data_IF_098388951288
#
_entry.id   IF_098388951288
#
_cell.length_a   1.000
_cell.length_b   1.000
_cell.length_c   1.000
_cell.angle_alpha   90.00
_cell.angle_beta   90.00
_cell.angle_gamma   90.00
#
_symmetry.space_group_name_H-M   'P 1'
#
loop_
_entity.id
_entity.type
_entity.pdbx_description
1 polymer ?
#
# COMPACT_ATOMS: atom_id res chain seq x y z
N UNK A 1 -9.24 1.15 23.42
CA UNK A 1 -8.96 0.75 21.84
C UNK A 1 -8.69 -0.61 21.45
N UNK A 2 -9.14 -1.08 20.90
CA UNK A 2 -9.26 -2.62 20.21
C UNK A 2 -7.99 -2.61 19.23
N UNK A 3 -6.66 -3.40 19.68
CA UNK A 3 -5.10 -3.09 18.60
C UNK A 3 -5.96 -3.37 17.17
N UNK A 4 -5.10 -2.52 16.22
CA UNK A 4 -5.52 -2.99 14.80
C UNK A 4 -4.84 -4.13 14.35
N UNK A 5 -5.34 -5.16 13.30
CA UNK A 5 -4.46 -6.45 12.72
C UNK A 5 -3.54 -5.46 12.11
N UNK A 6 -1.99 -6.03 12.23
CA UNK A 6 -1.13 -6.37 11.81
C UNK A 6 -1.12 -7.37 10.51
N UNK A 7 -1.00 -6.37 9.36
CA UNK A 7 -0.83 -7.35 8.10
C UNK A 7 0.59 -7.17 7.46
N UNK A 8 1.39 -8.42 7.36
CA UNK A 8 2.85 -8.61 6.87
C UNK A 8 2.76 -8.25 5.73
N UNK A 9 2.64 -8.43 4.25
CA UNK A 9 2.23 -7.91 3.00
C UNK A 9 1.78 -6.25 3.15
N UNK A 10 2.65 -5.32 2.43
CA UNK A 10 2.54 -4.06 1.80
C UNK A 10 0.77 -3.90 1.15
N UNK A 11 0.45 -2.86 1.39
CA UNK A 11 -1.08 -2.47 1.05
C UNK A 11 -0.64 -1.50 -0.18
N UNK A 12 -0.99 -1.69 -1.42
CA UNK A 12 -0.93 -0.70 -2.78
C UNK A 12 -2.51 -0.60 -2.80
N UNK A 13 -2.66 1.36 -2.75
CA UNK A 13 -4.37 1.67 -3.10
C UNK A 13 -3.90 2.83 -4.13
N UNK A 14 -4.88 3.04 -5.00
CA UNK A 14 -4.66 4.30 -5.77
C UNK A 14 -4.21 5.60 -4.77
N UNK A 15 -5.66 5.79 -4.10
CA UNK A 15 -5.67 7.34 -3.28
C UNK A 15 -5.00 7.33 -2.32
N UNK A 16 -4.78 8.72 -1.77
CA UNK A 16 -4.11 8.84 -0.28
C UNK A 16 -5.75 8.67 0.79
N UNK A 17 -6.84 9.05 0.19
CA UNK A 17 -8.35 8.53 0.91
C UNK A 17 -8.14 7.37 1.46
N UNK A 18 -7.73 6.07 0.50
CA UNK A 18 -7.59 4.80 0.83
C UNK A 18 -6.66 4.91 1.93
N UNK A 19 -5.47 5.23 1.69
CA UNK A 19 -4.30 5.21 2.69
C UNK A 19 -5.04 5.50 3.94
N UNK A 20 -5.69 6.53 4.12
CA UNK A 20 -5.71 7.01 5.30
C UNK A 20 -7.29 6.28 6.62
N UNK A 21 -8.08 5.60 5.21
CA UNK A 21 -9.27 4.87 5.73
C UNK A 21 -8.17 3.74 6.36
N UNK A 22 -7.44 3.05 5.81
CA UNK A 22 -6.92 1.82 5.83
C UNK A 22 -6.19 2.11 7.46
N UNK A 23 -4.95 2.96 7.48
CA UNK A 23 -4.53 3.21 8.29
C UNK A 23 -5.37 3.63 9.88
N UNK A 24 -6.51 3.92 9.55
CA UNK A 24 -7.86 3.49 10.97
C UNK A 24 -7.53 2.39 11.31
N UNK A 25 -7.68 1.49 10.49
CA UNK A 25 -8.10 -0.08 10.77
C UNK A 25 -7.13 -1.39 10.63
N UNK A 26 -5.58 -1.20 9.88
CA UNK A 26 -4.64 -2.10 9.73
C UNK A 26 -3.78 -1.13 10.63
N UNK A 27 -2.47 -1.72 10.66
CA UNK A 27 -1.26 -1.80 10.98
C UNK A 27 0.04 -2.59 10.31
N UNK A 28 0.20 -1.50 8.92
CA UNK A 28 0.31 -1.83 7.65
C UNK A 28 1.28 -0.99 7.09
N UNK A 29 2.27 -1.24 6.17
CA UNK A 29 2.90 -0.64 5.40
C UNK A 29 1.98 0.19 4.19
N UNK A 30 1.46 1.12 3.80
CA UNK A 30 0.56 1.35 2.94
C UNK A 30 1.18 2.52 2.12
N UNK A 31 1.08 2.00 0.46
CA UNK A 31 1.56 2.55 -0.60
C UNK A 31 0.77 3.43 -1.54
N UNK A 32 0.99 4.52 -1.85
CA UNK A 32 -0.36 5.18 -2.64
C UNK A 32 0.48 5.83 -4.03
N UNK A 33 -0.21 4.85 -4.83
CA UNK A 33 0.35 5.17 -6.36
C UNK A 33 -0.26 6.64 -7.17
N UNK A 34 -1.25 7.45 -6.90
CA UNK A 34 -1.64 8.13 -7.64
C UNK A 34 -1.94 7.99 -9.03
N UNK A 35 -2.54 6.70 -9.28
CA UNK A 35 -3.07 6.34 -10.45
C UNK A 35 -1.61 6.53 -11.31
N UNK A 36 -1.75 6.62 -12.79
CA UNK A 36 -0.61 6.32 -13.78
C UNK A 36 0.53 7.48 -13.26
N UNK A 37 0.63 7.83 -12.32
CA UNK A 37 1.77 8.97 -11.73
C UNK A 37 2.98 7.82 -11.33
N UNK A 38 2.78 6.95 -10.82
CA UNK A 38 3.51 5.73 -10.43
C UNK A 38 4.70 5.20 -10.95
N UNK A 39 4.39 5.55 -12.92
CA UNK A 39 5.24 4.75 -13.74
C UNK A 39 6.54 5.74 -13.85
N UNK A 40 6.11 7.32 -13.60
CA UNK A 40 7.36 8.07 -13.88
C UNK A 40 8.10 7.91 -12.49
N UNK A 41 7.86 7.06 -11.38
CA UNK A 41 8.89 6.99 -9.82
C UNK A 41 9.48 5.87 -9.94
N UNK A 42 10.31 5.57 -10.51
CA UNK A 42 11.08 4.40 -10.23
C UNK A 42 11.84 4.01 -8.76
N UNK A 43 11.58 4.55 -7.87
CA UNK A 43 11.65 4.81 -6.44
C UNK A 43 10.84 4.05 -5.76
N UNK A 44 9.59 4.87 -5.87
CA UNK A 44 8.00 3.98 -5.68
C UNK A 44 8.16 2.61 -6.11
N UNK A 45 8.35 2.58 -7.47
CA UNK A 45 8.24 1.38 -8.10
C UNK A 45 9.21 0.38 -7.32
N UNK A 46 10.24 0.38 -7.19
CA UNK A 46 11.18 -0.68 -6.22
C UNK A 46 10.70 -0.78 -5.15
N UNK A 47 10.01 0.46 -4.55
CA UNK A 47 9.51 -0.47 -2.90
C UNK A 47 8.81 -1.12 -3.39
N UNK A 48 7.99 -0.96 -4.09
CA UNK A 48 6.89 -2.00 -4.33
C UNK A 48 7.34 -3.54 -4.80
N UNK A 49 8.54 -3.26 -5.79
CA UNK A 49 8.91 -5.16 -6.15
C UNK A 49 9.83 -5.03 -4.62
N UNK A 50 10.26 -4.41 -3.85
CA UNK A 50 11.31 -4.88 -3.01
C UNK A 50 9.93 -5.65 -2.34
N UNK A 51 8.90 -5.06 -1.78
CA UNK A 51 7.57 -6.07 -0.82
C UNK A 51 7.53 -7.08 -1.43
N UNK A 52 6.94 -7.05 -2.41
CA UNK A 52 6.04 -8.08 -3.07
C UNK A 52 7.07 -9.07 -3.30
N UNK A 53 8.81 -9.34 -3.14
CA UNK A 53 9.56 -10.52 -2.79
C UNK A 53 9.66 -10.73 -1.73
N UNK A 54 9.69 -10.10 -0.72
CA UNK A 54 9.61 -9.96 0.80
C UNK A 54 8.95 -10.39 1.51
N UNK A 55 7.87 -10.04 1.07
CA UNK A 55 6.81 -9.85 2.64
C UNK A 55 5.44 -10.26 1.65
N UNK A 56 5.62 -9.68 0.41
CA UNK A 56 4.09 -10.11 -0.51
C UNK A 56 3.38 -8.72 -0.71
N UNK A 57 2.93 -8.54 -1.27
CA UNK A 57 2.08 -7.33 -1.64
C UNK A 57 0.51 -7.52 -1.48
N UNK A 58 -1.10 -6.51 -1.79
CA UNK A 58 -1.72 -6.79 -1.56
C UNK A 58 -2.07 -5.07 -2.34
N UNK A 59 -3.08 -5.31 -3.69
CA UNK A 59 -3.60 -4.50 -4.44
C UNK A 59 -4.60 -4.20 -4.07
N UNK A 60 -5.46 -2.79 -3.89
CA UNK A 60 -6.50 -2.52 -3.47
C UNK A 60 -6.91 -1.25 -3.96
N UNK A 61 -8.00 -2.13 -5.46
CA UNK A 61 -7.87 -0.48 -6.21
C UNK A 61 -9.90 -0.20 -6.35
N UNK A 62 -10.86 0.10 -6.63
CA UNK A 62 -12.07 0.28 -6.93
C UNK A 62 -11.64 -0.44 -8.36
N UNK A 63 -12.92 -1.00 -9.45
CA UNK A 63 -13.14 -0.80 -10.12
C UNK A 63 -13.85 -0.34 -11.66
#
# INVERSE_FOLDING_TARGET
>A
MTPRPKIAPAIVVEGKYDKIRLESVVDAVIIVTGGFQIYRNDAQLRLIRHYAETTGIVILTDA
#
